data_IF_506764568804
#
_entry.id   IF_506764568804
#
_cell.length_a   1.000
_cell.length_b   1.000
_cell.length_c   1.000
_cell.angle_alpha   90.00
_cell.angle_beta   90.00
_cell.angle_gamma   90.00
#
_symmetry.space_group_name_H-M   'P 1'
#
loop_
_entity.id
_entity.type
_entity.pdbx_description
1 polymer ?
#
# COMPACT_ATOMS: atom_id res chain seq x y z
N UNK A 1 -37.06 11.88 34.81
CA UNK A 1 -35.59 11.65 34.81
C UNK A 1 -35.38 10.34 33.45
N UNK A 2 -36.25 9.03 33.73
CA UNK A 2 -35.69 7.91 33.43
C UNK A 2 -35.88 7.76 32.26
N UNK A 3 -36.87 8.32 31.45
CA UNK A 3 -37.25 8.56 30.11
C UNK A 3 -35.96 8.55 28.90
N UNK A 4 -35.86 9.44 29.26
CA UNK A 4 -34.84 10.71 28.26
C UNK A 4 -33.37 9.83 28.72
N UNK A 5 -32.90 8.90 29.03
CA UNK A 5 -31.94 8.33 29.11
C UNK A 5 -32.25 7.23 27.98
N UNK A 6 -32.91 6.53 28.25
CA UNK A 6 -33.23 5.32 27.62
C UNK A 6 -33.24 5.20 25.88
N UNK A 7 -33.96 6.80 26.00
CA UNK A 7 -34.14 7.18 24.04
C UNK A 7 -32.29 7.20 23.61
N UNK A 8 -31.40 7.74 24.58
CA UNK A 8 -30.53 7.84 24.10
C UNK A 8 -29.46 7.03 23.87
N UNK A 9 -29.21 6.40 24.76
CA UNK A 9 -28.96 4.42 24.41
C UNK A 9 -29.14 3.78 23.48
N UNK A 10 -30.13 3.73 22.69
CA UNK A 10 -30.75 3.23 21.72
C UNK A 10 -30.12 3.85 20.25
N UNK A 11 -30.22 4.98 20.05
CA UNK A 11 -29.69 5.82 19.39
C UNK A 11 -28.46 5.59 18.55
N UNK A 12 -27.34 5.91 20.19
CA UNK A 12 -26.29 5.57 19.79
C UNK A 12 -25.95 3.83 19.62
N UNK A 13 -26.40 3.22 19.77
CA UNK A 13 -26.43 1.94 19.24
C UNK A 13 -26.44 1.37 17.95
N UNK A 14 -27.61 1.99 17.28
CA UNK A 14 -28.20 1.85 15.71
C UNK A 14 -27.28 2.69 15.32
N UNK A 15 -26.52 3.64 15.00
CA UNK A 15 -25.49 3.95 14.61
C UNK A 15 -23.99 3.44 14.39
N UNK A 16 -23.59 2.97 15.65
CA UNK A 16 -22.44 1.99 15.27
C UNK A 16 -22.92 0.52 14.68
N UNK A 17 -23.60 0.13 15.01
CA UNK A 17 -24.39 -1.17 13.88
C UNK A 17 -24.17 -0.35 12.48
N UNK A 18 -24.88 0.27 12.06
CA UNK A 18 -25.01 0.75 10.69
C UNK A 18 -23.47 1.24 9.52
N UNK A 19 -22.70 1.24 10.79
CA UNK A 19 -21.25 2.11 10.95
C UNK A 19 -20.27 0.98 10.46
N UNK A 20 -20.23 -0.08 11.35
CA UNK A 20 -19.70 -1.59 11.19
C UNK A 20 -20.24 -2.52 10.18
N UNK A 21 -21.23 -2.07 9.91
CA UNK A 21 -22.09 -3.40 8.55
C UNK A 21 -21.71 -2.31 6.84
N UNK A 22 -21.14 -1.46 7.07
CA UNK A 22 -20.82 -0.26 5.96
C UNK A 22 -19.21 -0.92 5.33
N UNK A 23 -18.64 -0.83 6.21
CA UNK A 23 -16.97 -1.05 6.20
C UNK A 23 -16.53 -2.53 5.93
N UNK A 24 -17.34 -3.53 6.76
CA UNK A 24 -17.03 -4.93 6.43
C UNK A 24 -17.89 -5.19 4.78
N UNK A 25 -18.57 -4.64 4.47
CA UNK A 25 -19.27 -4.92 2.44
C UNK A 25 -18.50 -4.29 1.59
N UNK A 26 -17.74 -3.22 2.42
CA UNK A 26 -16.86 -2.50 1.10
C UNK A 26 -15.52 -3.67 1.08
N UNK A 27 -14.89 -4.00 2.35
CA UNK A 27 -13.93 -4.46 2.65
C UNK A 27 -13.78 -6.02 1.61
N UNK A 28 -15.28 -6.62 1.73
CA UNK A 28 -15.28 -7.52 0.92
C UNK A 28 -15.24 -7.56 -0.32
N UNK A 29 -16.11 -6.61 -0.71
CA UNK A 29 -16.27 -6.17 -2.41
C UNK A 29 -14.50 -5.93 -2.63
N UNK A 30 -14.03 -5.41 -2.48
CA UNK A 30 -12.01 -5.23 -3.09
C UNK A 30 -11.53 -6.73 -3.21
N UNK A 31 -11.72 -7.45 -2.16
CA UNK A 31 -11.04 -8.27 -2.01
C UNK A 31 -12.06 -10.03 -3.15
N UNK A 32 -13.04 -9.90 -3.23
CA UNK A 32 -13.73 -10.96 -3.89
C UNK A 32 -13.77 -11.32 -5.03
N UNK A 33 -13.17 -10.58 -5.80
CA UNK A 33 -13.18 -10.62 -6.97
C UNK A 33 -11.77 -10.68 -8.23
N UNK A 34 -11.12 -11.93 -8.31
CA UNK A 34 -9.56 -11.78 -8.61
C UNK A 34 -9.26 -11.36 -10.00
N UNK A 35 -10.57 -11.80 -11.05
CA UNK A 35 -10.15 -11.75 -12.52
C UNK A 35 -10.52 -10.01 -12.71
N UNK A 36 -11.51 -9.74 -12.04
CA UNK A 36 -11.69 -8.33 -12.36
C UNK A 36 -10.44 -7.02 -11.48
N UNK A 37 -9.84 -7.94 -10.97
CA UNK A 37 -8.42 -6.99 -10.57
C UNK A 37 -7.36 -5.78 -11.32
N UNK A 38 -7.08 -5.73 -12.68
CA UNK A 38 -6.62 -5.43 -12.91
C UNK A 38 -7.51 -4.91 -14.54
N UNK A 39 -7.14 -3.52 -14.58
CA UNK A 39 -7.74 -2.88 -15.88
C UNK A 39 -6.98 -3.54 -16.93
N UNK A 40 -7.43 -3.98 -18.19
CA UNK A 40 -6.86 -4.41 -19.25
C UNK A 40 -6.64 -3.10 -20.27
N UNK A 41 -5.08 -3.21 -20.55
CA UNK A 41 -4.77 -1.36 -21.17
C UNK A 41 -3.96 -1.97 -23.07
N UNK A 42 -4.43 -3.33 -23.10
CA UNK A 42 -4.15 -3.69 -24.52
C UNK A 42 -4.47 -2.53 -25.86
N UNK A 43 -5.76 -2.04 -25.84
CA UNK A 43 -5.98 -1.18 -26.81
C UNK A 43 -5.44 0.32 -26.57
N UNK A 44 -5.15 0.23 -25.56
CA UNK A 44 -4.82 1.70 -24.83
C UNK A 44 -3.45 2.01 -25.41
N UNK A 45 -2.81 0.79 -25.00
CA UNK A 45 -1.23 0.65 -25.57
C UNK A 45 -0.98 0.84 -26.83
N UNK A 46 -1.91 0.37 -28.03
CA UNK A 46 -1.97 0.43 -29.34
C UNK A 46 -2.11 1.50 -29.28
N UNK A 47 -3.07 2.24 -29.29
CA UNK A 47 -3.32 3.86 -29.27
C UNK A 47 -2.25 4.50 -29.33
N UNK A 48 -1.26 4.47 -28.13
CA UNK A 48 -0.55 5.46 -27.85
C UNK A 48 1.54 4.46 -28.71
N UNK A 49 1.14 3.98 -29.29
CA UNK A 49 1.97 3.02 -29.65
C UNK A 49 3.16 2.67 -29.32
N UNK A 50 2.68 1.96 -28.19
CA UNK A 50 3.68 1.42 -26.77
C UNK A 50 3.68 -0.67 -27.31
N UNK A 51 4.79 -0.50 -27.68
CA UNK A 51 5.07 -2.00 -27.82
C UNK A 51 5.67 -2.91 -27.04
N UNK A 52 6.16 -1.86 -25.20
CA UNK A 52 6.86 -2.88 -24.40
C UNK A 52 6.15 -2.04 -23.27
N UNK A 53 6.15 -2.81 -22.09
CA UNK A 53 5.77 -2.01 -20.76
C UNK A 53 7.80 -1.29 -20.58
N UNK A 54 7.62 -0.14 -20.08
CA UNK A 54 9.43 0.25 -19.30
C UNK A 54 8.59 0.87 -18.04
N UNK A 55 8.16 0.20 -17.35
CA UNK A 55 7.71 0.68 -15.62
C UNK A 55 6.66 2.02 -15.46
N UNK A 56 6.81 2.60 -14.71
CA UNK A 56 6.30 3.55 -13.96
C UNK A 56 6.07 4.76 -15.68
N UNK A 57 7.25 4.90 -15.88
CA UNK A 57 7.20 6.18 -17.59
C UNK A 57 5.92 5.26 -18.61
N UNK A 58 6.00 4.28 -18.72
CA UNK A 58 4.52 3.84 -19.36
C UNK A 58 3.12 4.34 -18.98
N UNK A 59 3.20 4.91 -17.56
CA UNK A 59 1.69 5.25 -17.07
C UNK A 59 1.91 6.51 -16.77
N UNK A 60 2.92 7.44 -15.86
CA UNK A 60 3.38 8.94 -15.83
C UNK A 60 2.05 9.76 -17.00
N UNK A 61 1.75 9.73 -18.27
CA UNK A 61 1.04 9.96 -18.89
C UNK A 61 -0.64 10.50 -18.42
N UNK A 62 -1.25 9.35 -18.20
CA UNK A 62 -2.48 8.94 -17.76
C UNK A 62 -2.56 8.78 -15.98
N UNK A 63 -1.48 8.16 -15.36
CA UNK A 63 -1.91 7.65 -14.12
C UNK A 63 -0.38 8.69 -12.82
N UNK A 64 0.01 9.98 -13.02
CA UNK A 64 1.05 10.64 -12.47
C UNK A 64 0.89 10.71 -11.33
N UNK A 65 -0.64 11.02 -10.38
CA UNK A 65 -0.85 10.63 -9.22
C UNK A 65 -0.72 9.15 -8.47
N UNK A 66 -0.94 8.07 -9.34
CA UNK A 66 -0.94 6.72 -8.59
C UNK A 66 0.37 6.27 -8.66
N UNK A 67 1.03 6.88 -9.97
CA UNK A 67 2.89 6.44 -10.19
C UNK A 67 3.53 7.36 -8.67
N UNK A 68 2.84 8.71 -8.61
CA UNK A 68 4.08 9.53 -7.22
C UNK A 68 3.40 8.82 -6.05
N UNK A 69 1.84 8.17 -5.92
CA UNK A 69 1.85 7.72 -4.50
C UNK A 69 2.23 6.03 -4.39
N UNK A 70 2.51 5.54 -5.36
CA UNK A 70 3.75 4.13 -5.17
C UNK A 70 4.82 4.50 -5.07
N UNK A 71 5.45 5.90 -5.63
CA UNK A 71 6.60 6.26 -5.59
C UNK A 71 7.00 6.42 -3.95
N UNK A 72 6.05 6.87 -3.78
CA UNK A 72 6.18 7.42 -2.21
C UNK A 72 5.82 6.39 -1.28
N UNK A 73 5.25 5.20 -1.83
CA UNK A 73 4.99 3.83 -0.91
C UNK A 73 6.30 3.38 -0.19
N UNK A 74 5.74 2.98 0.95
CA UNK A 74 6.76 1.81 1.41
C UNK A 74 7.38 0.35 0.07
N UNK A 75 6.06 0.24 -0.63
CA UNK A 75 6.51 -1.21 -1.18
C UNK A 75 7.79 -0.09 -2.47
N UNK A 76 8.02 0.68 -2.82
CA UNK A 76 8.97 1.28 -3.36
C UNK A 76 9.95 1.79 -3.00
N UNK A 77 9.81 2.42 -1.73
CA UNK A 77 10.85 3.27 -0.88
C UNK A 77 11.46 2.01 0.16
N UNK A 78 11.16 0.69 0.50
CA UNK A 78 11.30 -0.21 1.10
C UNK A 78 11.63 0.38 2.68
N UNK A 79 11.01 1.37 2.75
CA UNK A 79 11.88 2.48 4.10
C UNK A 79 10.40 3.06 4.75
N UNK A 80 10.05 2.94 6.05
CA UNK A 80 8.94 3.61 7.00
C UNK A 80 9.82 4.36 8.14
N UNK A 81 9.02 4.93 8.63
CA UNK A 81 9.12 5.39 10.34
C UNK A 81 8.28 4.36 10.88
N UNK A 82 9.14 3.49 11.72
CA UNK A 82 8.83 2.33 12.65
C UNK A 82 8.99 2.36 14.19
N UNK A 83 8.08 3.14 14.84
CA UNK A 83 7.74 3.12 16.14
C UNK A 83 7.68 2.37 16.90
N UNK A 84 7.22 1.31 17.13
CA UNK A 84 6.90 -0.16 17.08
C UNK A 84 7.98 -1.29 17.47
N UNK A 85 9.18 -1.07 16.76
CA UNK A 85 10.20 -1.79 16.77
C UNK A 85 11.70 -1.35 18.78
N UNK A 86 11.16 -2.11 18.97
CA UNK A 86 11.80 -2.03 20.36
C UNK A 86 13.74 -2.24 20.02
N UNK A 87 14.16 -1.17 20.35
CA UNK A 87 15.87 -0.77 20.63
C UNK A 87 16.08 -0.45 19.00
N UNK A 88 15.09 0.08 18.78
CA UNK A 88 15.49 1.39 17.38
C UNK A 88 15.74 2.56 17.42
N UNK A 89 17.62 2.71 17.73
CA UNK A 89 17.71 3.84 18.21
C UNK A 89 17.24 5.14 16.67
N UNK A 90 17.22 4.55 15.98
CA UNK A 90 16.46 5.28 14.84
C UNK A 90 14.93 5.06 13.87
N UNK A 91 14.27 5.61 13.93
CA UNK A 91 12.55 4.75 13.46
C UNK A 91 12.78 4.67 12.60
N UNK A 92 13.98 4.99 11.61
CA UNK A 92 13.83 4.75 10.02
C UNK A 92 14.22 3.01 10.30
N UNK A 93 13.13 2.60 10.34
CA UNK A 93 13.07 0.70 9.47
C UNK A 93 12.20 0.45 8.13
N UNK A 94 12.21 -0.82 7.95
CA UNK A 94 11.90 -1.49 6.47
C UNK A 94 13.68 -2.34 5.97
N UNK A 95 12.75 -3.03 4.39
CA UNK A 95 13.54 -3.60 4.01
C UNK A 95 15.45 -2.56 3.96
N UNK A 96 15.34 -1.34 3.24
CA UNK A 96 16.41 -0.76 3.09
C UNK A 96 17.68 -0.53 3.98
N UNK A 97 16.92 -0.95 5.60
CA UNK A 97 17.44 -0.45 6.70
C UNK A 97 17.72 -1.69 7.57
N UNK A 98 16.96 -2.32 7.51
CA UNK A 98 16.75 -3.84 7.81
C UNK A 98 17.87 -4.90 7.92
N UNK A 99 18.24 -5.73 9.10
CA UNK A 99 19.18 -7.06 8.97
C UNK A 99 18.50 -7.89 9.43
N UNK A 100 18.57 -9.01 8.87
CA UNK A 100 17.61 -10.16 9.32
C UNK A 100 18.71 -11.67 9.19
N UNK A 101 18.62 -12.70 9.31
CA UNK A 101 19.23 -14.14 9.81
C UNK A 101 19.07 -14.85 8.35
N UNK A 102 18.26 -14.51 7.49
CA UNK A 102 18.55 -14.76 6.40
C UNK A 102 19.32 -14.69 5.23
N UNK A 103 18.77 -13.75 3.89
CA UNK A 103 20.41 -12.87 3.42
C UNK A 103 20.71 -11.43 4.15
N UNK A 104 20.92 -11.28 5.16
CA UNK A 104 21.24 -10.21 6.09
C UNK A 104 20.68 -8.71 5.60
N UNK A 105 21.33 -8.05 4.91
CA UNK A 105 20.98 -6.69 4.65
C UNK A 105 20.81 -6.37 3.05
N UNK A 106 19.79 -5.63 2.76
CA UNK A 106 19.72 -5.30 0.79
C UNK A 106 20.98 -4.50 0.96
N UNK A 107 20.94 -3.44 1.70
CA UNK A 107 21.74 -2.09 1.82
C UNK A 107 22.85 -2.08 3.14
N UNK A 108 24.16 -1.81 3.15
CA UNK A 108 25.17 -1.71 4.20
C UNK A 108 25.87 -0.15 4.06
N UNK A 109 26.17 0.63 4.74
CA UNK A 109 26.93 1.49 4.15
C UNK A 109 27.02 2.28 3.36
N UNK A 110 25.62 2.01 2.87
CA UNK A 110 25.51 2.46 1.18
C UNK A 110 26.00 1.98 0.07
N UNK A 111 26.18 0.66 0.10
CA UNK A 111 26.80 -0.31 -0.69
C UNK A 111 25.07 -1.47 -0.76
N UNK A 112 25.18 -1.25 -2.19
CA UNK A 112 24.04 -2.63 -1.96
C UNK A 112 25.52 -4.52 -1.85
N UNK A 113 24.60 -4.95 -0.75
CA UNK A 113 25.24 -5.87 -0.10
C UNK A 113 24.38 -7.48 -0.76
N UNK A 114 23.08 -7.37 -0.75
CA UNK A 114 22.54 -8.85 -1.13
C UNK A 114 21.65 -8.35 -2.64
N UNK A 115 21.49 -9.29 -3.29
CA UNK A 115 20.90 -9.12 -4.90
C UNK A 115 19.43 -8.87 -4.86
N UNK A 116 18.84 -9.09 -3.65
CA UNK A 116 17.28 -8.79 -3.74
C UNK A 116 17.05 -7.40 -4.36
N UNK A 117 16.76 -7.15 -5.66
CA UNK A 117 16.08 -6.20 -6.53
C UNK A 117 17.72 -4.98 -7.05
N UNK A 118 18.39 -5.91 -7.45
CA UNK A 118 19.17 -5.39 -8.25
C UNK A 118 18.86 -4.96 -9.77
N UNK A 119 18.06 -3.86 -9.91
CA UNK A 119 17.59 -3.02 -11.15
C UNK A 119 18.80 -2.35 -11.57
N UNK A 120 19.31 -3.33 -12.91
CA UNK A 120 20.29 -2.63 -14.02
C UNK A 120 19.62 -1.81 -14.34
N UNK A 121 19.29 -0.60 -14.05
CA UNK A 121 19.33 0.08 -15.61
C UNK A 121 19.74 0.54 -16.74
#
# INVERSE_FOLDING_TARGET
MRRALKTCTLVTAGFILIAGAGHAAVRRSLFSDAENRYADHTEVFKMLGRTKYEGAKSCLPCHKKEVEDVFHSYHFQMSNVENDVVNLKNPKGGGKHNYNDYCMSIFFNGHTVNWIGKVML
#
